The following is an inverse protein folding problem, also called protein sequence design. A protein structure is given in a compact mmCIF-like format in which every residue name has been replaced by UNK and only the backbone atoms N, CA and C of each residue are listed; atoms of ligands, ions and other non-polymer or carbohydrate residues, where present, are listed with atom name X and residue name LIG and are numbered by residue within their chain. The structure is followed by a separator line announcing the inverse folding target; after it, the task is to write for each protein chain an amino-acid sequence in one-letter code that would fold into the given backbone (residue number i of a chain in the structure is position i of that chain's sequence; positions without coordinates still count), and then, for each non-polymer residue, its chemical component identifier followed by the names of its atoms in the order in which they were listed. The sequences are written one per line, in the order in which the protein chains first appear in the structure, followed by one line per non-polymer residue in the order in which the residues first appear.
data_IF_528925298660
#
_entry.id   IF_528925298660
#
_cell.length_a   1.000
_cell.length_b   1.000
_cell.length_c   1.000
_cell.angle_alpha   90.00
_cell.angle_beta   90.00
_cell.angle_gamma   90.00
#
_symmetry.space_group_name_H-M   'P 1'
#
loop_
_entity.id
_entity.type
_entity.pdbx_description
1 polymer ?
#
# COMPACT_ATOMS: atom_id res chain seq x y z
N UNK A 1 16.00 -9.30 30.36
CA UNK A 1 15.76 -8.21 29.07
C UNK A 1 15.05 -7.41 29.93
N UNK A 2 15.44 -6.05 29.75
CA UNK A 2 14.86 -5.05 30.59
C UNK A 2 13.76 -4.22 29.97
N UNK A 3 12.67 -3.86 30.52
CA UNK A 3 11.52 -3.23 30.14
C UNK A 3 11.60 -2.19 28.68
N UNK A 4 11.46 -2.40 27.27
CA UNK A 4 11.19 -1.56 26.44
C UNK A 4 10.93 -0.11 26.81
N UNK A 5 11.34 1.07 27.39
CA UNK A 5 10.49 1.93 27.56
C UNK A 5 11.33 3.32 25.98
N UNK A 6 10.22 3.51 25.64
CA UNK A 6 10.45 4.44 24.11
C UNK A 6 10.26 6.22 25.14
N UNK A 7 11.32 6.17 24.84
CA UNK A 7 10.95 7.80 25.62
C UNK A 7 10.95 8.53 24.33
N UNK A 8 9.60 9.19 24.42
CA UNK A 8 9.17 10.68 24.12
C UNK A 8 9.98 11.62 24.18
N UNK A 9 10.41 12.69 23.57
CA UNK A 9 11.09 13.67 23.88
C UNK A 9 10.46 14.43 24.44
N UNK A 10 10.21 15.57 25.26
CA UNK A 10 9.58 16.68 26.10
C UNK A 10 8.94 17.19 25.19
N UNK A 11 9.41 17.64 23.89
CA UNK A 11 8.94 18.69 22.92
C UNK A 11 8.22 18.25 21.95
N UNK A 12 8.00 17.04 22.49
CA UNK A 12 6.48 16.36 21.15
C UNK A 12 5.64 16.03 22.35
N UNK A 13 5.41 16.06 23.64
CA UNK A 13 4.40 16.16 24.20
C UNK A 13 3.23 17.49 24.77
N UNK A 14 2.38 17.16 24.07
CA UNK A 14 1.21 18.08 23.99
C UNK A 14 0.36 18.23 24.87
N UNK A 15 0.24 19.25 26.01
CA UNK A 15 -1.14 19.30 26.87
C UNK A 15 -1.90 19.55 26.49
N UNK A 16 -2.95 18.63 26.96
CA UNK A 16 -4.46 19.07 26.36
C UNK A 16 -4.86 19.09 27.78
N UNK A 17 -5.54 20.67 27.20
CA UNK A 17 -6.16 21.71 27.92
C UNK A 17 -7.34 21.65 27.85
N UNK A 18 -7.88 20.60 29.23
CA UNK A 18 -9.67 20.27 29.35
C UNK A 18 -10.22 21.65 30.20
N UNK A 19 -10.85 22.11 28.86
CA UNK A 19 -12.29 22.58 28.81
C UNK A 19 -13.06 21.84 28.01
N UNK A 20 -14.07 20.63 28.86
CA UNK A 20 -15.48 20.23 28.99
C UNK A 20 -15.64 20.64 30.22
N UNK A 21 -16.39 21.72 30.37
CA UNK A 21 -17.27 21.85 31.67
C UNK A 21 -18.10 20.64 32.11
N UNK A 22 -18.13 20.41 33.67
CA UNK A 22 -19.41 20.09 34.01
C UNK A 22 -20.64 20.45 33.63
N UNK A 23 -22.10 19.47 33.64
CA UNK A 23 -23.03 20.17 34.41
C UNK A 23 -23.64 18.75 34.78
N UNK A 24 -23.76 18.45 35.74
CA UNK A 24 -24.88 17.64 36.49
C UNK A 24 -26.10 16.90 36.14
N UNK A 25 -25.86 15.59 36.62
CA UNK A 25 -26.56 14.41 36.50
C UNK A 25 -28.38 15.02 37.37
N UNK A 26 -29.13 14.71 35.74
CA UNK A 26 -30.35 15.04 36.56
C UNK A 26 -31.10 13.45 35.87
N UNK A 27 -31.78 12.78 36.54
CA UNK A 27 -32.49 11.43 36.04
C UNK A 27 -34.09 12.14 35.75
N UNK A 28 -33.86 11.71 34.47
CA UNK A 28 -35.52 11.59 33.14
C UNK A 28 -34.99 11.07 32.44
N UNK A 29 -36.15 10.01 32.43
CA UNK A 29 -36.93 8.84 31.51
C UNK A 29 -36.22 8.94 30.48
N UNK A 30 -35.73 7.71 29.87
CA UNK A 30 -35.86 6.94 28.63
C UNK A 30 -36.97 7.11 27.49
N UNK A 31 -36.38 7.86 26.51
CA UNK A 31 -37.02 8.39 25.42
C UNK A 31 -36.06 7.34 24.20
N UNK A 32 -36.77 6.92 23.33
CA UNK A 32 -36.13 5.79 22.60
C UNK A 32 -35.10 6.25 21.39
N UNK A 33 -34.37 5.53 21.58
CA UNK A 33 -32.86 4.98 20.26
C UNK A 33 -33.71 6.40 18.87
N UNK A 34 -33.27 7.48 18.58
CA UNK A 34 -32.93 8.14 17.35
C UNK A 34 -33.05 7.07 16.46
N UNK A 35 -34.02 7.01 15.54
CA UNK A 35 -33.78 5.97 14.12
C UNK A 35 -32.72 6.46 13.86
N UNK A 36 -31.70 5.36 12.96
CA UNK A 36 -30.27 5.99 12.18
C UNK A 36 -30.91 7.02 11.14
N UNK A 37 -30.28 7.82 11.13
CA UNK A 37 -30.27 9.13 10.27
C UNK A 37 -29.95 8.62 8.83
N UNK A 38 -31.04 9.42 7.98
CA UNK A 38 -31.00 9.01 6.62
C UNK A 38 -29.58 9.43 6.39
N UNK A 39 -28.71 8.12 5.13
CA UNK A 39 -27.21 8.22 4.92
C UNK A 39 -27.67 9.33 4.06
N UNK A 40 -27.24 10.25 4.61
CA UNK A 40 -26.53 11.99 3.58
C UNK A 40 -26.26 11.47 2.35
N UNK A 41 -26.91 11.72 1.18
CA UNK A 41 -26.48 11.25 -0.31
C UNK A 41 -24.95 12.11 -0.73
N UNK A 42 -24.13 11.77 -1.54
CA UNK A 42 -23.02 11.57 -1.83
C UNK A 42 -23.60 13.30 -2.37
N UNK A 43 -22.19 14.56 -1.97
CA UNK A 43 -22.72 15.98 -2.22
C UNK A 43 -22.22 16.01 -3.96
N UNK A 44 -23.41 16.03 -4.76
CA UNK A 44 -22.63 16.32 -6.13
C UNK A 44 -21.88 17.07 -6.25
N UNK A 45 -21.46 18.25 -5.31
CA UNK A 45 -21.49 19.27 -5.88
C UNK A 45 -19.70 19.01 -5.13
N UNK A 46 -19.56 17.80 -4.69
CA UNK A 46 -18.07 17.64 -4.36
C UNK A 46 -16.73 17.75 -4.96
N UNK A 47 -16.94 17.37 -6.26
CA UNK A 47 -16.13 17.03 -7.18
C UNK A 47 -16.18 18.21 -7.93
N UNK A 48 -17.20 19.40 -7.95
CA UNK A 48 -16.92 20.50 -8.54
C UNK A 48 -16.42 21.82 -7.75
N UNK A 49 -16.11 21.47 -6.40
CA UNK A 49 -15.62 22.41 -5.12
C UNK A 49 -14.13 21.68 -5.31
N UNK A 50 -13.98 20.49 -5.27
CA UNK A 50 -12.90 19.73 -5.51
C UNK A 50 -11.54 20.59 -6.03
N UNK A 51 -12.49 20.42 -7.76
CA UNK A 51 -12.09 20.74 -9.17
C UNK A 51 -11.75 22.31 -9.31
N UNK A 52 -12.58 23.20 -8.07
CA UNK A 52 -12.27 24.65 -8.02
C UNK A 52 -11.10 24.90 -7.37
N UNK A 53 -10.96 23.81 -5.79
CA UNK A 53 -9.61 23.81 -4.85
C UNK A 53 -8.80 23.71 -5.71
N UNK A 54 -8.78 22.78 -6.67
CA UNK A 54 -7.12 22.22 -7.24
C UNK A 54 -6.96 23.28 -8.07
N UNK A 55 -7.88 24.39 -8.80
CA UNK A 55 -7.76 25.59 -10.12
C UNK A 55 -6.55 26.28 -9.17
N UNK A 56 -7.81 26.94 -7.86
CA UNK A 56 -7.01 27.64 -6.83
C UNK A 56 -6.20 27.47 -6.33
N UNK A 57 -5.69 26.69 -6.02
CA UNK A 57 -4.30 26.44 -5.70
C UNK A 57 -2.74 26.31 -6.90
N UNK A 58 -3.48 25.45 -8.08
CA UNK A 58 -2.68 25.59 -9.34
C UNK A 58 -2.60 27.18 -9.83
N UNK A 59 -3.30 28.02 -9.54
CA UNK A 59 -2.88 29.64 -9.80
C UNK A 59 -1.87 30.43 -8.77
N UNK A 60 -1.67 29.64 -7.51
CA UNK A 60 -0.86 30.51 -6.39
C UNK A 60 0.47 29.48 -6.55
N UNK A 61 0.55 28.42 -6.65
CA UNK A 61 1.93 27.65 -7.14
C UNK A 61 2.79 28.22 -8.00
N UNK A 62 3.56 28.42 -8.04
CA UNK A 62 5.02 29.09 -8.92
C UNK A 62 5.44 27.78 -9.33
N UNK A 63 4.93 27.39 -10.88
CA UNK A 63 5.22 26.62 -11.87
C UNK A 63 5.66 27.08 -12.79
N UNK A 64 6.84 25.86 -13.70
CA UNK A 64 7.66 26.67 -14.57
C UNK A 64 7.17 25.32 -16.12
N UNK A 65 7.33 25.74 -16.71
CA UNK A 65 6.32 25.08 -17.97
C UNK A 65 6.69 24.26 -18.24
N UNK A 66 6.34 22.63 -18.64
CA UNK A 66 7.55 21.78 -19.37
C UNK A 66 8.25 21.99 -20.34
N UNK A 67 7.55 22.96 -21.20
CA UNK A 67 8.35 23.16 -23.20
C UNK A 67 9.46 24.20 -22.49
N UNK A 68 9.56 24.64 -21.54
CA UNK A 68 11.16 25.38 -21.35
C UNK A 68 12.49 24.90 -20.94
N UNK A 69 11.84 23.05 -21.20
CA UNK A 69 13.13 22.24 -20.57
C UNK A 69 13.12 21.13 -22.41
N UNK A 70 11.88 21.08 -22.86
CA UNK A 70 12.06 20.58 -24.42
C UNK A 70 13.31 20.93 -25.47
N UNK A 71 14.10 20.03 -25.16
CA UNK A 71 15.16 20.08 -26.51
C UNK A 71 14.35 20.24 -27.57
N UNK A 72 13.25 19.99 -27.54
CA UNK A 72 12.73 19.62 -29.38
C UNK A 72 11.83 21.05 -29.62
N UNK A 73 11.96 22.41 -29.27
CA UNK A 73 11.21 23.48 -29.51
C UNK A 73 9.41 23.45 -29.40
N UNK A 74 9.23 22.19 -28.44
CA UNK A 74 7.82 22.06 -28.12
C UNK A 74 7.28 22.70 -27.39
N UNK A 75 6.26 23.47 -28.35
CA UNK A 75 5.49 24.65 -28.03
C UNK A 75 4.06 24.36 -26.90
N UNK A 76 4.03 25.20 -25.84
CA UNK A 76 2.94 24.83 -24.53
C UNK A 76 1.22 25.63 -25.09
N UNK A 77 0.83 23.86 -25.23
CA UNK A 77 -0.42 23.76 -25.67
C UNK A 77 -1.67 24.52 -24.90
N UNK A 78 -0.94 25.19 -23.71
CA UNK A 78 -2.02 26.16 -23.33
C UNK A 78 -1.78 27.41 -23.87
N UNK A 79 -0.46 28.39 -24.26
CA UNK A 79 -0.24 29.36 -24.89
C UNK A 79 -0.50 30.02 -23.53
N UNK A 80 -1.13 31.08 -24.01
CA UNK A 80 -1.48 32.23 -23.23
C UNK A 80 -2.10 31.80 -21.90
N UNK A 81 -3.00 30.96 -22.04
CA UNK A 81 -3.93 30.25 -20.88
C UNK A 81 -2.67 29.43 -19.58
N UNK A 82 -1.90 29.12 -19.90
CA UNK A 82 -1.05 28.23 -19.34
C UNK A 82 -0.56 29.06 -17.65
N UNK A 83 -1.20 28.20 -16.78
CA UNK A 83 -0.25 28.97 -15.41
C UNK A 83 0.62 28.67 -15.15
N UNK A 84 1.75 28.54 -15.79
CA UNK A 84 3.30 27.96 -15.42
C UNK A 84 3.87 28.98 -16.57
N UNK A 85 4.64 29.59 -15.47
CA UNK A 85 5.83 30.72 -16.38
C UNK A 85 6.27 29.78 -17.24
N UNK A 86 6.87 30.55 -18.80
CA UNK A 86 7.30 30.11 -19.46
C UNK A 86 9.08 30.69 -19.67
N UNK A 87 9.32 31.41 -18.59
CA UNK A 87 10.93 32.13 -18.65
C UNK A 87 11.53 31.49 -17.50
N UNK A 88 12.87 31.08 -17.84
CA UNK A 88 13.42 30.49 -16.66
C UNK A 88 13.80 31.12 -15.75
N UNK A 89 14.06 32.60 -16.01
CA UNK A 89 14.64 33.91 -15.35
C UNK A 89 13.45 34.20 -14.24
N UNK A 90 12.27 34.48 -15.07
CA UNK A 90 11.41 34.54 -14.25
C UNK A 90 11.10 33.50 -12.78
N UNK A 91 11.05 32.04 -13.25
CA UNK A 91 10.82 31.31 -12.50
C UNK A 91 11.97 31.03 -11.13
N UNK A 92 13.37 31.31 -11.62
CA UNK A 92 14.31 31.36 -10.80
C UNK A 92 14.15 32.47 -10.03
N UNK A 93 13.58 33.57 -10.22
CA UNK A 93 13.77 34.74 -9.31
C UNK A 93 12.77 34.49 -8.68
N UNK A 94 11.55 33.47 -8.82
CA UNK A 94 10.44 33.38 -7.55
C UNK A 94 10.05 32.01 -7.03
N UNK A 95 11.39 31.42 -7.28
CA UNK A 95 11.45 30.09 -7.26
C UNK A 95 11.99 29.83 -5.72
N UNK A 96 11.14 29.45 -4.57
CA UNK A 96 11.42 28.98 -3.32
C UNK A 96 12.54 28.77 -3.23
N UNK A 97 13.35 28.98 -1.75
CA UNK A 97 14.76 28.45 -1.45
C UNK A 97 14.79 26.90 -1.33
N UNK A 98 15.96 26.93 -1.86
CA UNK A 98 15.98 25.36 -1.78
C UNK A 98 16.03 24.34 -0.15
N UNK A 99 15.46 23.67 -0.30
CA UNK A 99 15.50 22.42 1.07
C UNK A 99 16.87 22.55 1.47
N UNK A 100 17.86 22.18 0.75
CA UNK A 100 19.05 21.63 1.20
C UNK A 100 20.43 22.51 0.17
N UNK A 101 21.58 21.78 0.21
CA UNK A 101 22.99 22.23 -0.62
C UNK A 101 23.30 20.51 -1.53
N UNK A 102 22.70 19.62 -1.45
CA UNK A 102 22.62 18.51 -2.01
C UNK A 102 21.81 17.69 -2.32
N UNK A 103 21.36 17.82 -4.14
CA UNK A 103 20.02 16.98 -4.24
C UNK A 103 20.92 15.43 -4.37
N UNK A 104 20.14 14.44 -3.45
CA UNK A 104 20.26 13.06 -4.05
C UNK A 104 19.83 12.46 -5.17
N UNK A 105 19.35 13.22 -6.10
CA UNK A 105 18.86 12.32 -7.31
C UNK A 105 20.30 12.75 -8.28
N UNK A 106 20.55 14.10 -8.26
CA UNK A 106 21.54 14.45 -8.93
C UNK A 106 22.91 13.77 -8.42
N UNK A 107 23.37 13.64 -7.41
CA UNK A 107 24.66 12.69 -6.71
C UNK A 107 24.31 11.01 -7.11
N UNK A 108 22.92 10.29 -7.63
CA UNK A 108 23.29 9.04 -7.65
C UNK A 108 22.89 9.13 -9.21
N UNK A 109 22.14 9.98 -9.56
CA UNK A 109 21.90 9.40 -11.26
C UNK A 109 22.93 10.53 -12.19
N UNK A 110 23.71 11.30 -11.66
CA UNK A 110 24.44 12.32 -12.55
C UNK A 110 23.65 13.50 -13.03
N UNK A 111 22.12 13.55 -13.22
CA UNK A 111 21.02 14.46 -13.75
C UNK A 111 19.37 14.31 -13.16
N UNK A 112 19.07 15.49 -12.61
CA UNK A 112 18.00 15.43 -11.93
C UNK A 112 16.93 15.67 -12.90
N UNK A 113 16.19 14.76 -13.05
CA UNK A 113 14.86 14.50 -13.78
C UNK A 113 13.68 15.92 -13.80
N UNK A 114 13.57 16.43 -12.75
CA UNK A 114 12.91 17.86 -12.12
C UNK A 114 13.85 19.46 -12.42
N UNK A 115 15.10 18.93 -12.90
CA UNK A 115 16.07 19.94 -13.45
C UNK A 115 15.87 21.43 -12.51
N UNK A 116 15.18 22.90 -13.33
CA UNK A 116 15.45 24.09 -12.63
C UNK A 116 13.86 23.46 -11.62
N UNK A 117 13.12 23.00 -11.98
CA UNK A 117 11.68 22.96 -10.64
C UNK A 117 12.46 21.57 -9.48
N UNK A 118 13.37 21.75 -9.53
CA UNK A 118 13.79 20.44 -8.17
C UNK A 118 14.22 21.51 -6.91
N UNK A 119 13.44 20.57 -5.98
CA UNK A 119 13.78 21.50 -4.49
C UNK A 119 15.02 21.82 -3.89
N UNK A 120 16.05 21.12 -4.88
CA UNK A 120 17.08 21.30 -4.51
C UNK A 120 18.10 21.60 -6.09
N UNK A 121 17.33 22.56 -7.04
CA UNK A 121 18.16 22.81 -7.98
C UNK A 121 19.24 23.62 -8.00
N UNK A 122 19.64 24.44 -6.73
CA UNK A 122 21.13 25.01 -7.04
C UNK A 122 22.12 24.09 -6.71
N UNK A 123 21.92 23.30 -6.43
CA UNK A 123 23.10 21.95 -6.34
C UNK A 123 23.25 21.34 -7.65
N UNK A 124 22.71 21.53 -8.64
CA UNK A 124 22.82 21.15 -9.82
C UNK A 124 22.59 21.66 -10.97
N UNK A 125 22.54 23.69 -10.96
CA UNK A 125 22.00 24.20 -11.68
C UNK A 125 22.82 25.67 -11.90
N UNK A 126 23.68 26.05 -13.38
CA UNK A 126 24.31 26.93 -13.85
C UNK A 126 24.09 27.87 -13.11
N UNK A 127 24.25 29.02 -12.41
CA UNK A 127 23.52 30.59 -12.54
C UNK A 127 23.85 31.22 -13.41
N UNK A 128 24.50 30.96 -14.96
CA UNK A 128 24.31 32.10 -15.75
C UNK A 128 23.73 31.38 -16.75
N UNK A 129 23.30 30.20 -16.97
CA UNK A 129 22.16 29.68 -18.28
C UNK A 129 21.04 29.27 -17.58
N UNK A 130 21.14 28.80 -16.49
CA UNK A 130 20.26 28.55 -15.57
C UNK A 130 19.45 26.92 -15.72
N UNK A 131 20.67 26.27 -16.98
CA UNK A 131 20.67 24.82 -17.28
C UNK A 131 20.99 23.67 -16.01
N UNK A 132 20.39 22.67 -16.48
CA UNK A 132 20.94 21.77 -15.22
C UNK A 132 22.68 21.17 -15.66
N UNK A 133 23.69 21.07 -14.72
CA UNK A 133 24.72 20.70 -14.97
C UNK A 133 24.61 19.11 -14.58
N UNK A 134 25.54 18.07 -15.73
CA UNK A 134 25.10 16.62 -15.77
C UNK A 134 26.94 16.23 -15.50
N UNK A 135 26.47 15.19 -14.92
CA UNK A 135 28.22 14.28 -14.45
C UNK A 135 27.85 12.49 -14.00
N UNK A 136 28.60 11.64 -14.63
CA UNK A 136 28.06 10.50 -14.32
C UNK A 136 27.67 10.15 -13.35
N UNK A 137 26.98 8.86 -13.53
CA UNK A 137 25.74 8.68 -12.31
C UNK A 137 27.27 7.47 -11.14
N UNK A 138 26.68 7.52 -10.10
CA UNK A 138 27.30 7.35 -8.91
C UNK A 138 27.58 5.86 -9.22
N UNK A 139 28.84 4.97 -9.26
CA UNK A 139 28.83 3.58 -9.48
C UNK A 139 27.89 2.41 -8.91
N UNK A 140 27.66 3.21 -7.27
CA UNK A 140 26.59 2.34 -6.81
C UNK A 140 24.95 2.30 -7.45
N UNK A 141 24.82 3.39 -8.26
CA UNK A 141 23.28 3.62 -8.77
C UNK A 141 22.97 3.19 -9.71
N UNK A 142 21.77 2.10 -9.69
CA UNK A 142 21.39 0.96 -10.69
C UNK A 142 19.92 1.37 -11.06
N UNK A 143 19.82 1.36 -12.35
CA UNK A 143 17.95 1.55 -12.82
C UNK A 143 17.51 0.50 -12.21
N UNK A 144 16.46 0.76 -12.01
CA UNK A 144 15.47 0.18 -10.89
C UNK A 144 13.88 0.38 -12.33
N UNK A 145 14.24 -0.10 -13.11
CA UNK A 145 13.11 0.61 -14.10
C UNK A 145 12.04 -0.82 -13.77
N UNK A 146 10.35 -0.13 -13.59
CA UNK A 146 9.13 -1.14 -13.58
C UNK A 146 8.97 -1.80 -14.83
N UNK A 147 9.99 -3.11 -15.32
CA UNK A 147 9.91 -2.91 -17.32
C UNK A 147 8.27 -3.91 -17.11
N UNK A 148 7.89 -4.75 -16.51
CA UNK A 148 6.94 -6.02 -16.59
C UNK A 148 5.49 -4.92 -16.58
N UNK A 149 5.22 -4.00 -15.76
CA UNK A 149 4.03 -3.40 -15.41
C UNK A 149 2.91 -2.91 -16.80
N UNK A 150 3.35 -2.62 -17.53
CA UNK A 150 2.80 -1.92 -18.35
C UNK A 150 1.60 -2.86 -19.20
N UNK A 151 2.36 -4.11 -19.83
CA UNK A 151 1.72 -4.71 -20.53
C UNK A 151 1.03 -5.82 -20.08
N UNK A 152 1.44 -5.83 -18.48
CA UNK A 152 0.44 -6.45 -17.69
C UNK A 152 -0.97 -5.59 -17.60
N UNK A 153 -0.74 -4.51 -17.01
CA UNK A 153 -1.38 -3.33 -16.78
C UNK A 153 -2.55 -3.38 -18.31
N UNK A 154 -2.04 -3.59 -19.29
CA UNK A 154 -3.59 -3.38 -20.45
C UNK A 154 -4.19 -5.12 -20.56
N UNK A 155 -3.31 -6.28 -20.47
CA UNK A 155 -3.80 -7.52 -20.54
C UNK A 155 -4.89 -7.54 -19.70
N UNK A 156 -4.67 -6.88 -18.07
CA UNK A 156 -5.93 -6.90 -17.23
C UNK A 156 -6.57 -6.11 -17.67
N UNK A 157 -6.82 -4.93 -18.32
CA UNK A 157 -7.30 -4.03 -18.26
C UNK A 157 -8.56 -4.35 -19.78
N UNK A 158 -8.30 -5.21 -20.87
CA UNK A 158 -8.31 -5.96 -22.24
C UNK A 158 -9.40 -7.04 -21.49
N UNK A 159 -8.98 -7.91 -20.49
CA UNK A 159 -9.47 -9.26 -19.74
C UNK A 159 -8.86 -9.98 -20.88
N UNK A 160 -7.16 -10.20 -21.32
CA UNK A 160 -6.69 -10.94 -22.00
C UNK A 160 -5.91 -12.40 -21.24
N UNK A 161 -5.96 -11.57 -19.91
CA UNK A 161 -4.50 -12.46 -18.88
C UNK A 161 -5.45 -13.86 -18.33
N UNK A 162 -5.10 -14.55 -18.53
CA UNK A 162 -6.05 -15.95 -18.51
C UNK A 162 -5.68 -16.70 -17.19
N UNK A 163 -6.75 -17.11 -16.35
CA UNK A 163 -6.79 -17.69 -14.81
C UNK A 163 -6.51 -18.80 -14.60
N UNK A 164 -5.79 -19.83 -15.99
CA UNK A 164 -6.25 -21.65 -16.12
C UNK A 164 -5.95 -22.24 -14.66
N UNK A 165 -5.11 -21.94 -13.63
CA UNK A 165 -4.71 -22.43 -12.82
C UNK A 165 -6.03 -22.19 -11.43
N UNK A 166 -6.90 -21.22 -11.28
CA UNK A 166 -7.63 -20.36 -10.64
C UNK A 166 -8.47 -21.16 -11.03
N UNK A 167 -9.26 -21.48 -12.09
CA UNK A 167 -10.44 -22.07 -13.25
C UNK A 167 -10.57 -23.30 -12.77
N UNK A 168 -9.46 -24.20 -12.36
CA UNK A 168 -9.25 -25.51 -12.20
C UNK A 168 -9.29 -25.51 -10.36
N UNK A 169 -8.23 -24.76 -9.67
CA UNK A 169 -8.96 -24.94 -8.10
C UNK A 169 -9.97 -24.42 -7.76
N UNK A 170 -10.66 -23.56 -8.33
CA UNK A 170 -12.39 -23.64 -8.12
C UNK A 170 -13.15 -24.83 -8.56
N UNK A 171 -12.71 -25.35 -9.66
CA UNK A 171 -13.22 -26.28 -9.61
C UNK A 171 -13.00 -27.57 -8.73
N UNK A 172 -11.79 -27.58 -8.61
CA UNK A 172 -11.53 -28.85 -7.14
C UNK A 172 -11.81 -28.28 -6.18
N UNK A 173 -12.61 -27.20 -5.75
CA UNK A 173 -13.16 -26.73 -4.43
C UNK A 173 -14.51 -27.51 -4.29
N UNK A 174 -15.09 -27.37 -5.63
CA UNK A 174 -16.30 -27.39 -5.72
C UNK A 174 -16.86 -29.17 -5.39
N UNK A 175 -15.74 -29.95 -5.80
CA UNK A 175 -15.70 -31.28 -5.63
C UNK A 175 -14.80 -32.34 -4.33
N UNK A 176 -13.96 -31.38 -3.73
CA UNK A 176 -13.02 -32.40 -3.24
C UNK A 176 -13.09 -31.19 -1.68
N UNK A 177 -13.41 -32.15 -0.47
CA UNK A 177 -13.31 -31.81 0.64
C UNK A 177 -12.21 -31.78 1.39
N UNK A 178 -11.11 -32.40 0.96
CA UNK A 178 -9.47 -32.78 1.67
C UNK A 178 -8.41 -32.07 1.26
N UNK A 179 -7.82 -31.29 2.32
CA UNK A 179 -6.58 -30.52 1.66
C UNK A 179 -5.51 -31.58 2.10
N UNK A 180 -4.63 -31.41 1.04
CA UNK A 180 -3.50 -32.57 1.18
C UNK A 180 -1.94 -31.07 1.47
N UNK A 181 -1.32 -31.76 2.32
CA UNK A 181 -0.15 -31.11 2.72
C UNK A 181 1.29 -30.92 1.84
N UNK A 182 1.06 -29.54 1.56
CA UNK A 182 2.15 -29.66 0.49
C UNK A 182 3.49 -28.69 0.38
N UNK A 183 4.54 -29.31 -0.49
CA UNK A 183 5.96 -28.93 0.03
C UNK A 183 5.97 -27.28 -0.43
N UNK A 184 6.69 -26.55 0.38
CA UNK A 184 6.61 -25.30 -0.79
C UNK A 184 8.02 -24.81 -0.68
N UNK A 185 8.63 -24.31 -1.40
CA UNK A 185 9.59 -23.18 -1.89
C UNK A 185 10.51 -22.79 -0.48
N UNK A 186 9.76 -22.28 0.67
CA UNK A 186 10.61 -21.28 2.01
C UNK A 186 9.45 -22.04 3.05
N UNK A 187 10.73 -23.12 3.93
CA UNK A 187 10.29 -23.62 5.20
C UNK A 187 10.04 -22.02 6.02
N UNK A 188 8.45 -22.15 6.35
CA UNK A 188 8.23 -20.50 7.18
C UNK A 188 9.21 -20.99 8.84
N UNK A 189 9.38 -22.57 9.39
CA UNK A 189 9.63 -22.69 10.31
C UNK A 189 11.29 -21.81 10.43
N UNK A 190 12.00 -21.78 9.17
CA UNK A 190 13.51 -21.37 9.73
C UNK A 190 13.22 -19.73 9.68
N UNK A 191 11.91 -18.90 9.86
CA UNK A 191 11.75 -17.68 10.70
C UNK A 191 11.82 -17.25 11.39
N UNK A 192 11.70 -18.42 12.38
CA UNK A 192 11.94 -18.28 13.57
C UNK A 192 12.99 -17.66 14.30
N UNK A 193 12.74 -16.76 15.44
CA UNK A 193 13.85 -15.91 16.08
C UNK A 193 13.93 -14.63 14.93
N UNK A 194 13.47 -14.56 13.78
CA UNK A 194 13.83 -13.63 13.09
C UNK A 194 12.71 -12.29 13.04
N UNK A 195 13.17 -10.71 13.09
CA UNK A 195 12.74 -9.79 13.01
C UNK A 195 11.23 -9.72 11.29
N UNK A 196 9.87 -9.03 12.15
CA UNK A 196 9.24 -9.45 11.04
C UNK A 196 8.28 -7.77 10.66
N UNK A 197 8.75 -7.27 9.83
CA UNK A 197 7.66 -5.86 9.56
C UNK A 197 6.45 -5.74 9.01
N UNK A 198 5.44 -5.53 9.77
CA UNK A 198 4.05 -5.58 9.69
C UNK A 198 3.54 -5.04 8.68
N UNK A 199 2.75 -5.48 7.49
CA UNK A 199 2.42 -4.97 6.82
C UNK A 199 1.21 -3.63 7.27
N UNK A 200 1.80 -2.46 7.32
CA UNK A 200 1.01 -1.37 7.51
C UNK A 200 0.34 -0.21 6.29
N UNK A 201 -0.83 -0.09 6.02
CA UNK A 201 -1.27 0.28 5.40
C UNK A 201 -1.26 1.63 5.35
N UNK A 202 -0.92 2.60 4.06
CA UNK A 202 -0.53 3.63 3.68
C UNK A 202 1.04 4.82 4.43
N UNK A 203 1.66 3.54 4.89
CA UNK A 203 2.91 3.63 5.66
C UNK A 203 3.97 2.77 5.09
N UNK A 204 3.52 1.63 4.90
CA UNK A 204 4.51 0.42 4.72
C UNK A 204 5.13 0.74 3.42
N UNK A 205 5.44 1.51 3.04
CA UNK A 205 5.66 1.21 1.27
C UNK A 205 7.39 0.93 1.00
N UNK A 206 7.78 1.32 0.19
CA UNK A 206 8.72 0.71 -0.46
C UNK A 206 10.29 1.03 -0.18
N UNK A 207 10.08 2.85 -0.11
CA UNK A 207 11.24 3.11 0.60
C UNK A 207 10.97 3.39 2.09
N UNK A 208 9.80 2.83 3.07
CA UNK A 208 9.84 2.64 4.57
C UNK A 208 10.03 1.56 4.65
N UNK A 209 10.17 -0.05 3.80
CA UNK A 209 10.49 -1.36 4.71
C UNK A 209 11.86 -1.47 4.07
N UNK A 210 12.52 -0.58 2.88
CA UNK A 210 14.21 -0.36 2.94
C UNK A 210 14.41 0.06 4.02
N UNK A 211 14.03 1.46 4.46
CA UNK A 211 14.78 1.68 5.96
C UNK A 211 14.41 0.54 7.22
N UNK A 212 13.25 -0.33 6.92
CA UNK A 212 13.85 -0.98 8.40
C UNK A 212 15.00 -1.94 8.18
N UNK A 213 14.72 -2.44 6.79
CA UNK A 213 16.00 -3.27 6.14
C UNK A 213 17.00 -3.07 6.61
N UNK A 214 17.74 -1.89 6.52
CA UNK A 214 19.09 -1.15 7.39
C UNK A 214 18.62 -1.16 8.99
N UNK A 215 17.67 -1.23 9.68
CA UNK A 215 17.60 -1.27 10.74
C UNK A 215 17.04 -2.15 11.80
N UNK A 216 17.56 -3.62 11.00
CA UNK A 216 17.14 -4.92 11.20
C UNK A 216 16.17 -5.59 11.20
N UNK A 217 15.52 -5.34 10.16
CA UNK A 217 14.55 -5.86 9.55
C UNK A 217 14.44 -6.97 8.90
N UNK A 218 14.28 -8.40 9.18
CA UNK A 218 14.47 -9.61 8.17
C UNK A 218 13.77 -9.88 7.09
N UNK A 219 12.56 -9.87 7.60
CA UNK A 219 11.44 -10.13 6.64
C UNK A 219 10.24 -9.15 6.44
N UNK A 220 10.06 -8.73 5.41
CA UNK A 220 9.07 -7.58 5.06
C UNK A 220 7.66 -7.80 4.31
N UNK A 221 6.61 -6.96 4.61
CA UNK A 221 5.84 -7.32 3.95
C UNK A 221 5.41 -6.47 3.21
N UNK A 222 4.35 -6.15 2.10
CA UNK A 222 4.05 -5.32 1.38
C UNK A 222 2.78 -4.33 2.16
N UNK A 223 2.19 -3.14 2.34
CA UNK A 223 1.06 -2.82 2.25
C UNK A 223 -0.24 -3.81 1.91
N UNK A 224 -1.21 -3.58 2.56
CA UNK A 224 -2.43 -4.29 2.33
C UNK A 224 -2.57 -4.36 0.65
N UNK A 225 -2.64 -4.76 -0.13
CA UNK A 225 -3.00 -4.51 -1.38
C UNK A 225 -4.46 -5.50 -2.32
N UNK A 226 -5.48 -4.80 -2.36
CA UNK A 226 -6.78 -4.77 -2.76
C UNK A 226 -6.75 -6.01 -3.74
N UNK A 227 -7.37 -7.22 -3.65
CA UNK A 227 -6.78 -8.03 -5.27
C UNK A 227 -7.93 -7.68 -6.22
N UNK A 228 -9.10 -6.93 -5.83
CA UNK A 228 -9.88 -6.67 -6.94
C UNK A 228 -9.57 -5.47 -7.70
N UNK A 229 -8.29 -4.89 -6.97
CA UNK A 229 -7.71 -3.37 -7.79
C UNK A 229 -6.43 -4.06 -8.47
N UNK A 230 -5.87 -5.23 -8.01
CA UNK A 230 -4.81 -5.46 -8.52
C UNK A 230 -5.10 -5.93 -10.39
N UNK A 231 -6.28 -7.20 -10.02
CA UNK A 231 -6.92 -7.42 -11.10
C UNK A 231 -7.74 -6.46 -12.39
N UNK A 232 -7.58 -5.26 -11.80
CA UNK A 232 -8.36 -3.57 -12.96
C UNK A 232 -7.32 -3.18 -12.70
N UNK A 233 -5.25 -3.73 -13.31
CA UNK A 233 -4.46 -3.18 -13.36
C UNK A 233 -4.36 -2.11 -12.72
N UNK A 234 -4.84 -1.85 -11.69
CA UNK A 234 -4.87 0.11 -10.56
C UNK A 234 -2.72 0.12 -10.20
N UNK A 235 -2.46 0.85 -11.47
CA UNK A 235 -1.20 1.24 -11.18
C UNK A 235 -0.42 1.54 -10.07
N UNK A 236 -1.59 1.76 -9.08
CA UNK A 236 -1.38 1.96 -7.70
C UNK A 236 -1.30 0.78 -6.67
N UNK A 237 -2.16 -0.15 -6.78
CA UNK A 237 -1.98 -1.49 -6.75
C UNK A 237 -1.05 -2.34 -6.60
N UNK A 238 -0.59 -2.26 -8.15
CA UNK A 238 0.30 -3.35 -8.63
C UNK A 238 2.29 -2.60 -8.09
N UNK A 239 2.26 -1.45 -7.90
CA UNK A 239 3.27 -0.71 -7.01
C UNK A 239 3.51 -1.26 -5.98
N UNK A 240 2.29 -1.56 -5.00
CA UNK A 240 2.77 -2.13 -3.45
C UNK A 240 3.47 -3.73 -3.91
N UNK A 241 3.39 -4.14 -5.09
CA UNK A 241 3.92 -5.59 -4.74
C UNK A 241 4.86 -5.58 -5.16
N UNK A 242 6.06 -4.82 -5.11
CA UNK A 242 7.28 -4.61 -5.54
C UNK A 242 7.99 -4.67 -4.52
N UNK A 243 9.07 -5.40 -4.82
CA UNK A 243 10.49 -5.83 -4.04
C UNK A 243 11.34 -4.84 -4.83
N UNK A 244 12.19 -4.51 -4.12
CA UNK A 244 13.86 -4.12 -3.54
C UNK A 244 14.77 -5.07 -3.22
N UNK A 245 15.77 -5.08 -4.09
CA UNK A 245 16.89 -6.35 -3.97
C UNK A 245 17.55 -6.00 -2.34
N UNK A 246 17.11 -5.25 -1.50
CA UNK A 246 17.99 -5.45 -0.40
C UNK A 246 16.69 -6.17 0.81
N UNK A 247 15.28 -6.49 0.13
CA UNK A 247 14.74 -7.06 1.01
C UNK A 247 14.89 -8.97 0.70
N UNK A 248 15.57 -9.02 1.74
CA UNK A 248 15.99 -10.69 1.64
C UNK A 248 15.24 -11.64 1.89
N UNK A 249 13.68 -11.64 2.56
CA UNK A 249 12.59 -12.18 2.77
C UNK A 249 10.79 -11.26 2.44
N UNK A 250 10.44 -11.25 1.45
CA UNK A 250 9.64 -10.40 1.03
C UNK A 250 8.01 -11.23 0.88
N UNK A 251 7.04 -10.69 1.32
CA UNK A 251 5.98 -11.23 1.17
C UNK A 251 4.92 -10.28 0.30
N UNK A 252 3.97 -10.18 0.00
CA UNK A 252 2.56 -9.67 -0.26
C UNK A 252 1.68 -9.84 0.61
N UNK A 253 0.77 -8.91 1.19
CA UNK A 253 -0.41 -8.78 2.12
C UNK A 253 -1.50 -8.63 0.81
N UNK A 254 -2.84 -10.05 0.85
CA UNK A 254 -3.62 -9.52 -0.26
C UNK A 254 -4.83 -9.46 1.21
N UNK A 255 -5.59 -8.39 0.29
CA UNK A 255 -6.74 -8.57 0.90
C UNK A 255 -8.33 -8.71 -0.25
N UNK A 256 -9.20 -9.45 -0.18
CA UNK A 256 -10.51 -9.97 -0.60
C UNK A 256 -10.92 -11.01 0.11
N UNK A 257 -12.51 -10.95 -0.60
CA UNK A 257 -13.42 -11.82 0.32
C UNK A 257 -14.30 -12.68 -0.61
N UNK A 258 -13.26 -12.99 -1.98
CA UNK A 258 -14.25 -14.40 -2.38
C UNK A 258 -12.94 -15.08 -2.64
N UNK A 259 -12.71 -16.80 -2.73
CA UNK A 259 -12.27 -16.98 -3.33
C UNK A 259 -11.43 -17.00 -4.72
N UNK A 260 -12.36 -16.82 -5.70
CA UNK A 260 -12.35 -16.54 -7.26
C UNK A 260 -11.26 -15.10 -7.40
N UNK A 261 -11.40 -14.12 -6.57
CA UNK A 261 -10.86 -13.11 -7.00
C UNK A 261 -9.28 -13.10 -6.47
N UNK A 262 -9.06 -13.86 -5.27
CA UNK A 262 -8.01 -14.42 -4.55
C UNK A 262 -7.06 -15.14 -4.99
N UNK A 263 -7.44 -16.16 -5.70
CA UNK A 263 -6.91 -17.17 -6.64
C UNK A 263 -6.44 -16.49 -7.66
N UNK A 264 -6.80 -15.92 -8.19
CA UNK A 264 -6.66 -15.10 -9.53
C UNK A 264 -5.78 -13.66 -9.57
N UNK A 265 -5.72 -13.37 -8.19
CA UNK A 265 -4.49 -12.06 -7.24
C UNK A 265 -3.45 -13.03 -7.13
N UNK A 266 -3.47 -14.12 -6.80
CA UNK A 266 -2.06 -15.47 -6.34
C UNK A 266 -1.56 -15.97 -7.49
N UNK A 267 -2.69 -15.98 -8.53
CA UNK A 267 -1.70 -16.59 -9.97
C UNK A 267 -1.18 -15.62 -10.48
N UNK A 268 -1.49 -14.31 -10.66
CA UNK A 268 -1.09 -13.13 -11.40
C UNK A 268 0.19 -12.63 -10.59
N UNK A 269 0.13 -12.72 -9.55
CA UNK A 269 1.62 -12.50 -8.41
C UNK A 269 2.69 -13.29 -8.81
N UNK A 270 2.15 -14.57 -8.53
CA UNK A 270 3.22 -16.01 -8.81
C UNK A 270 3.71 -15.84 -9.83
N UNK A 271 3.30 -15.46 -11.21
CA UNK A 271 3.52 -15.51 -12.39
C UNK A 271 4.61 -14.34 -12.86
N UNK A 272 4.29 -13.18 -12.04
CA UNK A 272 4.79 -11.74 -12.28
C UNK A 272 5.74 -11.07 -11.33
N UNK A 273 5.79 -11.73 -10.71
CA UNK A 273 6.62 -10.86 -9.05
C UNK A 273 7.47 -11.51 -8.90
N UNK A 274 8.39 -11.28 -8.31
CA UNK A 274 9.79 -11.26 -6.97
C UNK A 274 8.74 -11.44 -5.97
N UNK A 275 8.62 -12.47 -5.56
CA UNK A 275 7.72 -13.06 -3.83
C UNK A 275 8.45 -14.13 -2.90
N UNK A 276 8.33 -14.42 -2.10
CA UNK A 276 8.63 -15.20 -1.38
C UNK A 276 7.66 -15.94 -0.62
N UNK A 277 6.54 -14.95 0.07
CA UNK A 277 5.04 -15.67 0.32
C UNK A 277 3.87 -14.77 0.20
N UNK A 278 2.73 -15.53 0.47
CA UNK A 278 1.88 -14.41 0.46
C UNK A 278 0.81 -14.39 1.62
N UNK A 279 0.49 -13.26 1.88
CA UNK A 279 -0.57 -13.01 3.43
C UNK A 279 -1.50 -12.41 2.61
N UNK A 280 -2.64 -13.71 3.77
CA UNK A 280 -3.73 -12.90 3.79
C UNK A 280 -4.26 -12.26 5.23
N UNK A 281 -4.84 -11.23 4.18
CA UNK A 281 -5.24 -10.19 5.48
C UNK A 281 -6.65 -10.64 5.72
N UNK A 282 -6.43 -10.51 7.66
CA UNK A 282 -7.71 -11.24 8.13
C UNK A 282 -7.86 -10.28 9.26
N UNK A 283 -6.98 -8.75 9.38
CA UNK A 283 -7.48 -8.49 10.46
C UNK A 283 -7.58 -6.58 10.11
N UNK A 284 -7.75 -6.42 8.98
CA UNK A 284 -8.35 -4.73 8.22
C UNK A 284 -9.68 -4.68 8.96
N UNK A 285 -9.45 -3.40 9.87
CA UNK A 285 -10.93 -2.74 10.66
C UNK A 285 -11.84 -2.02 9.86
N UNK A 286 -11.17 -1.73 8.26
CA UNK A 286 -11.79 -0.64 7.67
C UNK A 286 -13.42 -1.06 7.07
N UNK A 287 -14.18 -0.49 7.15
CA UNK A 287 -15.44 -0.77 6.56
C UNK A 287 -15.19 -0.74 5.24
N UNK A 288 -14.70 -0.17 4.42
CA UNK A 288 -14.49 -0.41 3.01
C UNK A 288 -14.12 -1.69 2.16
N UNK A 289 -13.46 -2.31 3.59
CA UNK A 289 -12.82 -3.74 3.03
C UNK A 289 -13.60 -4.92 3.59
N UNK A 290 -14.58 -4.53 5.02
CA UNK A 290 -15.45 -5.22 5.64
C UNK A 290 -16.42 -5.50 4.42
N UNK A 291 -17.01 -4.60 4.71
CA UNK A 291 -18.26 -4.44 3.28
C UNK A 291 -18.24 -5.31 2.64
N UNK A 292 -17.09 -5.28 1.86
CA UNK A 292 -17.03 -6.19 0.49
C UNK A 292 -16.55 -7.58 1.32
N UNK A 293 -16.36 -8.34 2.55
CA UNK A 293 -16.50 -9.34 3.00
C UNK A 293 -15.42 -9.80 3.17
N UNK A 294 -13.72 -8.73 3.12
CA UNK A 294 -12.70 -8.78 3.05
C UNK A 294 -12.17 -8.59 4.64
N UNK A 295 -10.85 -8.43 5.41
CA UNK A 295 -10.17 -8.31 6.03
C UNK A 295 -10.84 -9.01 7.46
N UNK A 296 -11.44 -8.39 8.62
CA UNK A 296 -11.83 -8.91 10.11
C UNK A 296 -13.25 -9.87 9.60
N UNK A 297 -14.27 -9.41 8.43
CA UNK A 297 -15.34 -9.52 7.94
C UNK A 297 -15.32 -11.19 6.89
N UNK A 298 -14.14 -11.65 6.80
CA UNK A 298 -13.67 -13.14 6.35
C UNK A 298 -13.57 -13.75 7.51
N UNK A 299 -12.52 -13.47 8.09
CA UNK A 299 -12.17 -14.21 9.34
C UNK A 299 -13.87 -14.46 10.37
N UNK A 300 -14.91 -13.60 10.46
CA UNK A 300 -15.77 -14.61 11.01
C UNK A 300 -17.22 -15.38 9.96
N UNK A 301 -16.13 -15.35 8.90
CA UNK A 301 -17.15 -16.33 7.91
C UNK A 301 -16.05 -17.73 7.73
N UNK A 302 -16.05 -18.99 8.84
CA UNK A 302 -15.05 -19.83 8.91
C UNK A 302 -15.36 -20.46 7.15
N UNK A 303 -16.68 -20.68 7.04
CA UNK A 303 -15.86 -21.61 5.70
C UNK A 303 -15.99 -20.94 4.36
N UNK A 304 -16.18 -19.56 4.34
CA UNK A 304 -15.97 -18.86 3.10
C UNK A 304 -14.41 -18.46 3.34
N UNK A 305 -13.77 -18.47 4.84
CA UNK A 305 -12.47 -18.65 5.08
C UNK A 305 -11.38 -19.43 4.27
N UNK A 306 -11.88 -20.91 5.21
CA UNK A 306 -11.35 -22.07 4.15
C UNK A 306 -11.52 -22.22 2.72
N UNK A 307 -12.39 -21.66 2.14
CA UNK A 307 -12.91 -21.83 0.56
C UNK A 307 -11.38 -20.65 -0.04
N UNK A 308 -11.72 -19.59 0.60
CA UNK A 308 -10.71 -18.77 -0.01
C UNK A 308 -9.11 -19.33 0.18
N UNK A 309 -8.49 -19.86 1.62
CA UNK A 309 -7.71 -20.35 1.76
C UNK A 309 -7.05 -22.07 0.99
N UNK A 310 -8.09 -22.30 0.59
CA UNK A 310 -7.95 -23.80 -0.37
C UNK A 310 -8.34 -23.18 -1.60
N UNK A 311 -8.48 -21.76 -2.09
CA UNK A 311 -8.07 -21.46 -3.50
C UNK A 311 -6.70 -21.11 -3.91
N UNK A 312 -6.29 -20.20 -2.96
CA UNK A 312 -5.16 -19.46 -2.75
C UNK A 312 -4.18 -20.51 -2.81
N UNK A 313 -4.09 -21.56 -1.90
CA UNK A 313 -3.15 -22.30 -1.73
C UNK A 313 -2.63 -23.24 -3.41
N UNK A 314 -4.10 -23.98 -3.57
CA UNK A 314 -4.39 -24.83 -4.87
C UNK A 314 -3.70 -23.67 -5.96
N UNK A 315 -3.54 -22.96 -6.25
CA UNK A 315 -3.21 -21.81 -7.73
C UNK A 315 -1.56 -21.21 -7.10
N UNK A 316 -1.36 -21.38 -5.36
CA UNK A 316 0.14 -20.66 -4.90
C UNK A 316 1.04 -22.28 -5.12
N UNK A 317 0.73 -23.29 -5.12
CA UNK A 317 1.58 -24.41 -5.10
C UNK A 317 2.59 -24.46 -4.18
N UNK A 318 4.02 -24.82 -4.86
CA UNK A 318 5.10 -23.92 -3.21
C UNK A 318 5.26 -22.78 -2.94
N UNK A 319 4.31 -21.63 -3.48
CA UNK A 319 4.56 -20.38 -2.76
C UNK A 319 3.36 -20.22 -1.71
N UNK A 320 4.01 -20.78 -0.64
CA UNK A 320 3.73 -20.32 0.94
C UNK A 320 2.64 -19.91 0.94
N UNK A 321 1.30 -19.62 2.07
CA UNK A 321 0.40 -18.59 2.31
C UNK A 321 0.25 -18.71 4.15
N UNK A 322 0.84 -17.21 4.12
CA UNK A 322 0.01 -16.71 5.40
C UNK A 322 -0.88 -16.28 5.92
N UNK A 323 -1.11 -15.80 6.96
CA UNK A 323 -2.19 -15.28 7.45
C UNK A 323 -1.98 -14.30 8.43
N UNK A 324 -2.69 -12.71 8.29
CA UNK A 324 -2.53 -12.12 9.48
C UNK A 324 -3.95 -11.61 10.10
N UNK A 325 -4.18 -12.23 11.52
CA UNK A 325 -5.10 -11.40 11.98
C UNK A 325 -5.53 -11.16 13.53
N UNK A 326 -7.00 -10.77 13.75
CA UNK A 326 -6.77 -10.36 15.14
C UNK A 326 -7.46 -11.51 16.24
N UNK A 327 -7.41 -11.14 17.40
CA UNK A 327 -7.96 -11.99 18.17
C UNK A 327 -9.78 -12.03 18.46
N UNK A 328 -10.41 -11.00 18.02
CA UNK A 328 -11.56 -11.33 17.76
C UNK A 328 -12.36 -10.10 16.74
N UNK A 329 -13.56 -10.19 17.31
CA UNK A 329 -14.47 -8.89 16.22
C UNK A 329 -15.15 -7.91 17.34
N UNK A 330 -14.82 -8.53 18.58
CA UNK A 330 -15.45 -7.52 19.51
C UNK A 330 -14.37 -7.62 21.04
N UNK A 331 -14.23 -6.36 21.41
CA UNK A 331 -13.71 -6.57 23.03
C UNK A 331 -14.29 -7.67 23.85
N UNK A 332 -13.51 -7.94 24.54
CA UNK A 332 -13.80 -9.40 25.45
C UNK A 332 -14.15 -10.68 24.75
N UNK A 333 -14.56 -10.51 23.57
CA UNK A 333 -14.77 -12.11 22.98
C UNK A 333 -13.49 -12.17 21.60
N UNK A 334 -12.99 -13.50 22.43
CA UNK A 334 -11.78 -14.10 21.78
C UNK A 334 -12.23 -15.25 21.14
N UNK A 335 -12.46 -15.29 19.63
CA UNK A 335 -12.76 -16.09 18.99
C UNK A 335 -11.80 -16.83 17.98
N UNK A 336 -10.26 -16.14 17.55
CA UNK A 336 -9.21 -16.73 17.05
C UNK A 336 -8.83 -17.91 17.44
N UNK A 337 -8.75 -18.48 18.16
CA UNK A 337 -8.52 -20.05 18.75
C UNK A 337 -9.35 -20.95 18.27
N UNK A 338 -10.24 -20.82 18.04
CA UNK A 338 -11.50 -21.53 17.04
C UNK A 338 -11.46 -21.47 15.65
N UNK A 339 -11.40 -19.96 15.19
CA UNK A 339 -11.15 -20.25 13.83
C UNK A 339 -9.81 -21.05 13.47
N UNK A 340 -8.50 -20.58 14.03
CA UNK A 340 -7.26 -21.27 14.00
C UNK A 340 -7.43 -22.48 13.83
N UNK A 341 -8.19 -23.25 15.04
CA UNK A 341 -8.55 -25.09 14.34
C UNK A 341 -8.85 -25.37 13.87
N UNK A 342 -9.88 -24.74 13.18
CA UNK A 342 -10.82 -24.73 11.88
C UNK A 342 -9.88 -24.68 10.63
N UNK A 343 -9.34 -23.55 10.66
CA UNK A 343 -8.46 -23.44 9.28
C UNK A 343 -7.22 -24.43 9.19
N UNK A 344 -6.62 -24.75 10.70
CA UNK A 344 -5.56 -25.57 10.37
C UNK A 344 -5.86 -27.32 10.24
N UNK A 345 -7.18 -27.43 10.57
CA UNK A 345 -7.91 -28.74 9.91
C UNK A 345 -8.34 -29.05 8.25
N UNK A 346 -8.49 -27.92 7.89
CA UNK A 346 -8.79 -27.48 6.62
C UNK A 346 -8.12 -26.90 5.32
N UNK A 347 -6.79 -26.08 5.65
CA UNK A 347 -6.68 -25.51 5.03
C UNK A 347 -5.59 -24.97 5.78
N UNK A 348 -4.47 -25.43 6.17
CA UNK A 348 -3.60 -24.90 7.40
C UNK A 348 -2.23 -23.58 6.42
N UNK A 349 -2.39 -22.70 7.08
CA UNK A 349 -1.24 -21.67 6.45
C UNK A 349 -0.19 -21.96 6.91
N UNK A 350 1.00 -21.97 6.13
CA UNK A 350 2.15 -21.94 6.67
C UNK A 350 2.89 -20.64 7.33
N UNK A 351 2.01 -19.61 7.64
CA UNK A 351 2.83 -18.96 8.91
C UNK A 351 0.81 -18.42 9.20
N UNK A 352 0.82 -17.72 10.93
CA UNK A 352 0.01 -17.46 11.03
C UNK A 352 0.68 -16.38 11.98
N UNK A 353 0.08 -14.93 11.79
CA UNK A 353 0.28 -13.73 12.56
C UNK A 353 -1.25 -13.08 13.67
N UNK A 354 -0.68 -13.09 14.75
CA UNK A 354 -1.82 -12.59 15.70
C UNK A 354 -1.83 -11.32 15.92
N UNK A 355 -2.80 -10.42 15.72
CA UNK A 355 -2.61 -8.92 16.26
C UNK A 355 -3.84 -9.17 17.72
N UNK A 356 -3.05 -8.79 19.09
CA UNK A 356 -3.77 -9.47 19.98
C UNK A 356 -4.86 -7.92 20.26
N UNK A 357 -5.68 -7.49 19.22
CA UNK A 357 -6.72 -6.36 19.51
C UNK A 357 -7.77 -6.91 19.09
N UNK A 358 -8.99 -6.59 19.28
CA UNK A 358 -10.20 -6.85 18.87
C UNK A 358 -10.63 -5.85 17.68
N UNK A 359 -11.49 -5.77 16.70
CA UNK A 359 -11.70 -4.55 16.01
C UNK A 359 -12.67 -3.67 15.95
N UNK A 360 -13.58 -4.52 16.86
CA UNK A 360 -14.54 -2.87 17.87
C UNK A 360 -13.67 -3.15 19.27
#
# INVERSE_FOLDING_TARGET
MEDGFARIKEEYILEINKKCGNNDVNKEVVTPIKQPEKRRGMDRQRKGKMLKAKIEMAKTEIRICPSVFSEDDIKCKYGDKCLALHSKEEYWAKKPPDIGTVCPIFEQQGKCKFSLACSFARAHTNTETMDQIEKDPSPSWKPTINSQTIQLQINLRKNLFKFERTETALKEISTTVACMERETNLNMKTLCGKTYLAPLTTVGNLPFRRLCIELGAEITCSEMAMATQILKGQPSELSLLKRHPSEKLFGIQLAGGYPDTLGKAVELIKDNFDVDFIDLNLGCPLDSVNEKGGGCSLASRPNKLVNALKCMQNVADKLPISIKMRYGMKEGKRTAHTIIKQIVQQSPPQLLTLHPRSRL
#
